data_IF_780281464959
#
_entry.id   IF_780281464959
#
_cell.length_a   1.000
_cell.length_b   1.000
_cell.length_c   1.000
_cell.angle_alpha   90.00
_cell.angle_beta   90.00
_cell.angle_gamma   90.00
#
_symmetry.space_group_name_H-M   'P 1'
#
loop_
_entity.id
_entity.type
_entity.pdbx_description
1 polymer ?
#
# COMPACT_ATOMS: atom_id res chain seq x y z
N UNK A 1 -13.61 -11.81 -21.30
CA UNK A 1 -15.43 -12.24 -20.43
C UNK A 1 -14.66 -13.16 -19.07
N UNK A 2 -13.53 -12.61 -18.55
CA UNK A 2 -12.59 -13.19 -17.30
C UNK A 2 -12.83 -12.50 -16.26
N UNK A 3 -13.05 -11.07 -16.15
CA UNK A 3 -13.08 -10.30 -14.62
C UNK A 3 -13.41 -10.95 -13.85
N UNK A 4 -14.45 -11.87 -13.70
CA UNK A 4 -15.09 -11.79 -11.90
C UNK A 4 -14.45 -13.04 -11.36
N UNK A 5 -13.16 -14.10 -12.48
CA UNK A 5 -12.61 -14.85 -12.07
C UNK A 5 -11.61 -14.64 -10.99
N UNK A 6 -11.30 -13.23 -11.74
CA UNK A 6 -9.30 -12.83 -10.76
C UNK A 6 -9.77 -11.86 -9.87
N UNK A 7 -10.96 -11.30 -9.58
CA UNK A 7 -10.80 -11.12 -8.25
C UNK A 7 -10.62 -11.50 -6.43
N UNK A 8 -9.51 -11.08 -5.96
CA UNK A 8 -9.20 -10.78 -4.76
C UNK A 8 -10.99 -11.64 -4.09
N UNK A 9 -10.69 -12.82 -3.08
CA UNK A 9 -11.83 -13.46 -2.30
C UNK A 9 -11.64 -12.54 -1.11
N UNK A 10 -12.20 -11.40 -0.75
CA UNK A 10 -11.86 -10.90 0.59
C UNK A 10 -10.67 -9.82 0.63
N UNK A 11 -10.79 -9.15 1.61
CA UNK A 11 -9.32 -8.00 2.02
C UNK A 11 -8.05 -9.10 2.19
N UNK A 12 -6.98 -8.38 1.26
CA UNK A 12 -5.70 -9.39 1.54
C UNK A 12 -4.63 -8.82 1.72
N UNK A 13 -4.90 -7.07 2.88
CA UNK A 13 -3.77 -6.32 3.37
C UNK A 13 -4.34 -5.55 4.68
N UNK A 14 -3.94 -4.93 5.72
CA UNK A 14 -4.49 -4.29 6.17
C UNK A 14 -4.17 -2.79 6.66
N UNK A 15 -4.18 -1.97 7.27
CA UNK A 15 -3.26 -0.33 7.10
C UNK A 15 -3.23 -0.35 8.78
N UNK A 16 -2.11 -0.75 9.09
CA UNK A 16 -1.50 -0.19 10.41
C UNK A 16 -0.56 1.02 10.65
N UNK A 17 -0.47 2.06 11.38
CA UNK A 17 0.25 2.96 11.82
C UNK A 17 1.82 2.03 12.02
N UNK A 18 2.87 2.41 11.47
CA UNK A 18 4.23 2.05 11.92
C UNK A 18 5.32 2.62 11.47
N UNK A 19 6.30 2.66 12.61
CA UNK A 19 7.40 3.02 12.68
C UNK A 19 8.39 2.68 11.73
N UNK A 20 9.00 3.73 10.49
CA UNK A 20 9.38 3.36 9.35
C UNK A 20 10.67 4.77 9.19
N UNK A 21 12.14 4.97 9.37
CA UNK A 21 13.09 5.47 9.45
C UNK A 21 12.42 6.39 10.49
N UNK A 22 12.33 5.89 11.54
CA UNK A 22 12.17 7.14 12.58
C UNK A 22 10.94 7.71 12.59
N UNK A 23 9.85 7.55 11.60
CA UNK A 23 8.74 8.26 11.86
C UNK A 23 7.13 7.75 11.54
N UNK A 24 6.47 7.62 12.13
CA UNK A 24 5.42 6.83 12.85
C UNK A 24 4.56 7.56 11.16
N UNK A 25 3.96 6.51 10.63
CA UNK A 25 3.03 6.83 9.67
C UNK A 25 2.44 5.61 8.57
N UNK A 26 1.26 5.86 7.95
CA UNK A 26 0.30 4.61 7.37
C UNK A 26 0.82 3.83 7.02
N UNK A 27 1.36 2.28 6.87
CA UNK A 27 1.80 1.11 6.13
C UNK A 27 0.62 -0.13 5.67
N UNK A 28 0.68 -0.04 4.95
CA UNK A 28 -0.69 -1.20 4.20
C UNK A 28 0.54 -2.42 4.44
N UNK A 29 0.32 -3.28 5.25
CA UNK A 29 0.91 -4.74 5.53
C UNK A 29 -0.23 -6.44 4.72
N UNK A 30 0.09 -6.56 3.78
CA UNK A 30 0.10 -7.80 3.37
C UNK A 30 -0.63 -9.13 4.13
N UNK A 31 -1.36 -9.31 3.89
CA UNK A 31 -1.86 -10.53 4.84
C UNK A 31 -0.99 -11.68 4.32
N UNK A 32 -0.72 -12.40 3.03
CA UNK A 32 -0.22 -13.78 2.67
C UNK A 32 1.03 -12.80 1.93
N UNK A 33 1.94 -12.06 2.09
CA UNK A 33 2.77 -11.67 1.05
C UNK A 33 3.85 -10.79 2.03
N UNK A 34 5.31 -10.78 1.93
CA UNK A 34 5.90 -10.41 3.08
C UNK A 34 6.43 -8.80 2.62
N UNK A 35 5.29 -8.54 2.24
CA UNK A 35 5.40 -6.99 1.95
C UNK A 35 4.55 -5.92 2.94
N UNK A 36 5.41 -4.72 3.15
CA UNK A 36 4.94 -2.97 3.60
C UNK A 36 5.07 -2.60 2.76
N UNK A 37 3.93 -2.24 2.76
CA UNK A 37 4.04 -0.84 1.99
C UNK A 37 3.43 0.30 2.41
N UNK A 38 4.64 1.30 2.68
CA UNK A 38 5.15 2.33 3.72
C UNK A 38 4.78 3.76 2.90
N UNK A 39 3.61 4.50 3.19
CA UNK A 39 3.17 5.56 2.73
C UNK A 39 3.94 6.92 3.36
N UNK A 40 4.00 7.79 2.49
CA UNK A 40 4.65 9.41 2.74
C UNK A 40 3.50 10.06 2.00
N UNK A 41 2.90 11.12 2.88
CA UNK A 41 2.31 12.27 2.13
C UNK A 41 3.40 13.35 1.17
N UNK A 42 2.69 13.58 -0.50
CA UNK A 42 3.48 14.54 -0.91
C UNK A 42 2.51 15.90 -1.47
N UNK A 43 1.08 15.84 -1.30
CA UNK A 43 0.18 16.38 -1.37
C UNK A 43 -1.14 16.06 -0.63
N UNK A 44 -2.71 16.69 -0.74
CA UNK A 44 -3.68 16.19 -0.60
C UNK A 44 -4.40 14.71 -1.33
N UNK A 45 -3.92 14.62 -2.64
CA UNK A 45 -4.11 13.72 -3.34
C UNK A 45 -3.34 12.59 -3.77
N UNK A 46 -1.71 13.02 -3.28
CA UNK A 46 -0.51 12.05 -3.57
C UNK A 46 -0.21 11.73 -2.62
N UNK A 47 0.07 10.30 -2.85
CA UNK A 47 1.63 9.46 -1.62
C UNK A 47 2.56 8.95 -2.32
N UNK A 48 3.71 9.02 -1.74
CA UNK A 48 4.75 8.24 -2.27
C UNK A 48 4.41 6.37 -1.35
N UNK A 49 4.61 5.44 -1.95
CA UNK A 49 5.29 4.41 -1.66
C UNK A 49 6.40 3.78 -1.35
N UNK A 50 7.39 3.76 -0.56
CA UNK A 50 8.11 2.94 0.01
C UNK A 50 7.64 0.92 -0.01
N UNK A 51 8.17 0.13 -0.82
CA UNK A 51 7.85 -0.98 -0.91
C UNK A 51 8.84 -1.79 0.22
N UNK A 52 9.07 -2.15 0.93
CA UNK A 52 9.48 -2.97 2.03
C UNK A 52 8.83 -4.47 1.77
N UNK A 53 9.92 -5.53 0.56
CA UNK A 53 9.96 -6.75 0.47
C UNK A 53 10.58 -7.38 0.86
N UNK A 54 11.00 -8.72 1.84
CA UNK A 54 11.61 -8.92 3.08
C UNK A 54 12.99 -9.63 2.37
N UNK A 55 13.75 -9.51 2.17
CA UNK A 55 15.16 -9.78 1.81
C UNK A 55 15.61 -9.03 0.35
N UNK A 56 14.52 -7.91 -0.30
CA UNK A 56 15.68 -6.72 -0.59
C UNK A 56 16.31 -5.81 -0.07
N UNK A 57 17.48 -5.41 -0.89
CA UNK A 57 18.42 -4.21 -0.46
C UNK A 57 18.22 -3.08 0.17
N UNK A 58 17.08 -2.43 -0.71
CA UNK A 58 16.33 -1.57 -0.77
C UNK A 58 15.17 -1.30 -1.01
N UNK A 59 13.98 -0.62 -0.59
CA UNK A 59 12.96 -0.98 -1.03
C UNK A 59 12.77 -0.10 -2.43
N UNK A 60 11.61 -0.22 -3.24
CA UNK A 60 10.94 0.06 -4.57
C UNK A 60 10.13 0.90 -4.33
N UNK A 61 10.54 1.96 -4.70
CA UNK A 61 9.11 3.51 -4.90
C UNK A 61 8.24 3.11 -5.79
N UNK A 62 6.96 3.88 -5.33
CA UNK A 62 5.53 3.86 -6.15
C UNK A 62 4.83 5.59 -5.93
N UNK A 63 4.19 5.72 -6.52
CA UNK A 63 2.89 6.90 -6.12
C UNK A 63 1.48 6.37 -6.51
N UNK A 64 1.02 7.06 -5.41
CA UNK A 64 -0.77 6.98 -5.57
C UNK A 64 -1.07 7.96 -5.75
N UNK A 65 -1.73 8.32 -6.62
CA UNK A 65 -3.26 9.43 -6.92
C UNK A 65 -4.57 8.82 -6.36
N UNK A 66 -4.89 9.52 -5.71
CA UNK A 66 -6.60 9.51 -5.21
C UNK A 66 -7.08 9.45 -6.19
N UNK A 67 -7.84 8.33 -6.86
CA UNK A 67 -8.92 8.02 -7.44
C UNK A 67 -10.29 8.23 -6.89
N UNK A 68 -11.25 9.48 -7.82
CA UNK A 68 -12.43 10.00 -6.78
C UNK A 68 -13.82 9.45 -8.08
N UNK A 69 -13.26 8.63 -9.14
CA UNK A 69 -14.25 7.70 -9.81
C UNK A 69 -15.28 6.74 -9.24
N UNK A 70 -14.74 6.87 -7.76
CA UNK A 70 -15.68 5.30 -7.36
C UNK A 70 -15.98 5.93 -5.91
N UNK A 71 -17.12 5.88 -5.55
CA UNK A 71 -17.40 6.86 -4.05
C UNK A 71 -16.57 5.67 -2.40
N UNK A 72 -16.55 6.66 -1.97
CA UNK A 72 -16.26 5.65 -0.35
C UNK A 72 -16.98 5.12 0.27
N UNK A 73 -16.88 4.00 0.56
CA UNK A 73 -18.31 3.15 0.91
C UNK A 73 -18.03 3.16 2.50
#
# INVERSE_FOLDING_TARGET
ALKPALKARGPKARLRTTRFRGVDTATMIYDQLPINDVFRQIDEATVLGAMDLRGIKAPYFFVLHRDNSLRLV
#
